data_IF_371814098244
#
_entry.id   IF_371814098244
#
_cell.length_a   1.000
_cell.length_b   1.000
_cell.length_c   1.000
_cell.angle_alpha   90.00
_cell.angle_beta   90.00
_cell.angle_gamma   90.00
#
_symmetry.space_group_name_H-M   'P 1'
#
loop_
_entity.id
_entity.type
_entity.pdbx_description
1 polymer ?
#
# COMPACT_ATOMS: atom_id res chain seq x y z
N UNK A 1 -12.53 -54.42 -1.90
CA UNK A 1 -11.38 -53.04 -1.90
C UNK A 1 -12.21 -51.93 -2.24
N UNK A 2 -12.55 -51.16 -1.09
CA UNK A 2 -13.15 -49.46 -0.73
C UNK A 2 -12.36 -48.94 -1.34
N UNK A 3 -12.61 -47.67 -2.12
CA UNK A 3 -11.96 -46.54 -2.50
C UNK A 3 -12.37 -45.72 -1.91
N UNK A 4 -11.42 -45.33 -0.84
CA UNK A 4 -11.97 -43.72 0.30
C UNK A 4 -12.09 -42.99 -0.56
N UNK A 5 -12.87 -41.79 -0.44
CA UNK A 5 -12.81 -40.30 -0.87
C UNK A 5 -11.52 -39.58 -0.34
N UNK A 6 -11.05 -38.94 -0.75
CA UNK A 6 -10.01 -37.92 -0.39
C UNK A 6 -11.23 -36.63 0.34
N UNK A 7 -11.01 -36.75 2.10
CA UNK A 7 -11.97 -35.81 3.06
C UNK A 7 -11.14 -34.18 1.95
N UNK A 8 -12.56 -33.69 2.15
CA UNK A 8 -12.45 -32.00 1.43
C UNK A 8 -11.44 -31.15 2.39
N UNK A 9 -10.40 -30.53 2.05
CA UNK A 9 -9.22 -30.07 2.01
C UNK A 9 -10.00 -28.99 3.34
N UNK A 10 -9.65 -28.59 4.60
CA UNK A 10 -10.56 -27.82 4.91
C UNK A 10 -10.59 -26.08 4.71
N UNK A 11 -11.65 -25.31 4.17
CA UNK A 11 -11.74 -24.33 3.34
C UNK A 11 -11.40 -23.52 4.63
N UNK A 12 -10.35 -22.88 4.65
CA UNK A 12 -10.05 -21.99 5.38
C UNK A 12 -10.78 -20.53 4.78
N UNK A 13 -12.01 -20.40 4.92
CA UNK A 13 -12.91 -19.24 4.94
C UNK A 13 -12.57 -18.10 5.30
N UNK A 14 -11.86 -17.02 5.06
CA UNK A 14 -11.08 -16.54 5.63
C UNK A 14 -11.64 -15.50 5.85
N UNK A 15 -13.05 -14.71 6.59
CA UNK A 15 -13.82 -13.80 6.72
C UNK A 15 -13.01 -12.63 6.53
N UNK A 16 -13.96 -12.28 5.37
CA UNK A 16 -13.56 -10.77 4.38
C UNK A 16 -14.09 -9.82 5.05
N UNK A 17 -14.13 -9.46 6.59
CA UNK A 17 -14.41 -8.99 7.51
C UNK A 17 -13.37 -7.77 7.83
N UNK A 18 -13.34 -6.65 7.04
CA UNK A 18 -12.02 -5.58 7.39
C UNK A 18 -10.98 -5.98 8.79
N UNK A 19 -11.81 -6.29 9.98
CA UNK A 19 -11.27 -6.41 10.97
C UNK A 19 -9.83 -7.68 10.86
N UNK A 20 -10.01 -8.63 9.89
CA UNK A 20 -9.04 -9.44 9.21
C UNK A 20 -7.92 -8.45 8.77
N UNK A 21 -8.03 -7.73 7.74
CA UNK A 21 -7.27 -7.02 6.96
C UNK A 21 -6.51 -5.95 8.16
N UNK A 22 -6.74 -5.54 9.61
CA UNK A 22 -6.19 -4.37 10.04
C UNK A 22 -5.57 -5.11 10.81
N UNK A 23 -5.88 -6.46 11.57
CA UNK A 23 -4.77 -7.34 12.35
C UNK A 23 -4.05 -7.52 11.46
N UNK A 24 -3.87 -7.92 10.33
CA UNK A 24 -2.68 -8.07 9.47
C UNK A 24 -1.90 -6.92 8.88
N UNK A 25 -2.52 -5.69 9.24
CA UNK A 25 -1.77 -4.51 8.99
C UNK A 25 -0.92 -4.18 10.00
N UNK A 26 -1.71 -4.15 11.13
CA UNK A 26 -1.14 -3.98 12.48
C UNK A 26 0.14 -4.53 13.01
N UNK A 27 -0.07 -5.88 12.53
CA UNK A 27 1.49 -7.11 12.78
C UNK A 27 2.36 -6.20 11.80
N UNK A 28 1.90 -6.08 10.61
CA UNK A 28 3.10 -5.23 9.94
C UNK A 28 3.92 -4.27 9.77
N UNK A 29 3.07 -3.24 10.83
CA UNK A 29 3.47 -2.33 11.30
C UNK A 29 4.81 -1.44 11.25
N UNK A 30 5.65 -2.41 11.97
CA UNK A 30 7.11 -2.12 12.63
C UNK A 30 7.70 -2.06 10.96
N UNK A 31 7.70 -2.91 9.79
CA UNK A 31 8.10 -2.97 8.82
C UNK A 31 7.57 -2.40 7.42
N UNK A 32 6.30 -2.14 7.50
CA UNK A 32 5.38 -0.63 7.06
C UNK A 32 6.49 0.82 7.47
N UNK A 33 6.29 1.06 8.37
CA UNK A 33 7.03 1.88 8.94
C UNK A 33 8.66 2.18 8.55
N UNK A 34 8.89 1.13 8.57
CA UNK A 34 10.75 1.24 8.08
C UNK A 34 10.74 1.32 6.75
N UNK A 35 9.26 0.72 5.65
CA UNK A 35 9.38 1.45 4.47
C UNK A 35 9.17 2.73 4.07
N UNK A 36 8.30 3.30 5.02
CA UNK A 36 8.07 4.71 5.04
C UNK A 36 8.76 5.65 5.15
N UNK A 37 9.66 5.09 6.18
CA UNK A 37 11.06 5.79 6.62
C UNK A 37 11.93 6.08 5.75
N UNK A 38 12.20 4.93 4.80
CA UNK A 38 12.96 4.99 3.39
C UNK A 38 12.78 6.06 2.35
N UNK A 39 11.27 5.52 2.13
CA UNK A 39 10.47 6.10 1.01
C UNK A 39 10.37 7.53 1.62
N UNK A 40 10.59 7.97 2.66
CA UNK A 40 10.61 9.44 3.27
C UNK A 40 11.45 10.22 3.83
N UNK A 41 12.70 10.01 3.38
CA UNK A 41 14.04 11.04 4.21
C UNK A 41 13.21 12.39 3.69
N UNK A 42 13.76 12.93 4.96
CA UNK A 42 13.63 14.52 4.88
C UNK A 42 11.90 15.04 5.07
N UNK A 43 10.60 14.01 5.05
CA UNK A 43 9.10 14.36 4.82
C UNK A 43 8.84 14.19 6.50
N UNK A 44 8.56 15.48 7.36
CA UNK A 44 7.63 15.18 8.41
C UNK A 44 6.27 14.45 8.21
N UNK A 45 5.68 14.65 6.76
CA UNK A 45 4.18 14.19 6.32
C UNK A 45 4.22 12.50 6.21
N UNK A 46 5.48 11.77 6.49
CA UNK A 46 5.38 10.21 6.11
C UNK A 46 4.68 9.85 7.10
N UNK A 47 3.95 10.22 8.33
CA UNK A 47 3.43 9.39 9.60
C UNK A 47 1.67 9.21 9.10
N UNK A 48 1.01 10.83 8.65
CA UNK A 48 0.07 11.31 8.26
C UNK A 48 -0.38 10.16 6.76
N UNK A 49 0.49 10.23 5.96
CA UNK A 49 0.49 9.65 4.68
C UNK A 49 0.16 8.10 4.54
N UNK A 50 0.99 7.68 5.50
CA UNK A 50 1.16 6.23 5.98
C UNK A 50 -0.36 5.82 6.41
N UNK A 51 -0.74 6.11 7.48
CA UNK A 51 -2.23 6.03 7.94
C UNK A 51 -2.79 6.42 7.06
N UNK A 52 -3.04 7.03 6.13
CA UNK A 52 -4.19 7.28 5.23
C UNK A 52 -3.92 6.10 4.09
N UNK A 53 -3.20 5.60 3.76
CA UNK A 53 -2.84 4.62 2.94
C UNK A 53 -2.85 3.32 3.70
N UNK A 54 -3.22 2.93 5.13
CA UNK A 54 -3.33 1.31 5.52
C UNK A 54 -5.11 1.77 5.78
N UNK A 55 -5.44 2.82 6.07
CA UNK A 55 -6.74 3.38 6.33
C UNK A 55 -7.59 2.72 4.77
N UNK A 56 -6.75 3.22 3.46
CA UNK A 56 -7.19 3.28 2.03
C UNK A 56 -6.96 1.65 2.02
N UNK A 57 -6.09 0.90 2.14
CA UNK A 57 -5.85 -0.41 1.71
C UNK A 57 -7.01 -0.92 2.48
N UNK A 58 -7.42 -0.79 4.06
CA UNK A 58 -8.59 -1.80 4.69
C UNK A 58 -10.02 -1.19 3.93
N UNK A 59 -9.99 0.09 3.51
CA UNK A 59 -11.63 -0.14 2.51
C UNK A 59 -11.78 -0.68 1.47
N UNK A 60 -10.61 -1.18 0.68
CA UNK A 60 -10.77 -1.14 -0.68
C UNK A 60 -10.16 -2.54 -1.43
N UNK A 61 -9.39 -3.10 -0.64
CA UNK A 61 -9.16 -4.33 -0.76
C UNK A 61 -9.58 -5.25 -0.96
N UNK A 62 -9.86 -6.23 -1.75
CA UNK A 62 -10.02 -6.86 -2.24
C UNK A 62 -9.95 -8.44 -2.77
N UNK A 63 -8.50 -8.53 -2.44
CA UNK A 63 -7.52 -9.73 -2.95
C UNK A 63 -7.25 -10.25 -1.46
N UNK A 64 -6.03 -11.02 -1.65
CA UNK A 64 -6.24 -12.53 -0.36
C UNK A 64 -5.08 -11.43 0.63
N UNK A 65 -5.59 -12.32 1.30
CA UNK A 65 -4.91 -11.16 2.97
C UNK A 65 -3.25 -11.73 3.15
N UNK A 66 -2.48 -10.97 2.88
CA UNK A 66 -0.81 -11.41 2.87
C UNK A 66 -0.15 -10.32 2.42
N UNK A 67 0.89 -10.99 1.57
CA UNK A 67 2.33 -10.01 1.29
C UNK A 67 1.94 -9.02 0.14
N UNK A 68 0.44 -9.25 -0.93
CA UNK A 68 -0.41 -8.52 -1.59
C UNK A 68 -0.31 -7.25 -0.89
N UNK A 69 -0.90 -7.35 0.13
CA UNK A 69 -1.76 -6.42 0.77
C UNK A 69 -1.13 -5.09 1.30
N UNK A 70 0.03 -5.77 1.65
CA UNK A 70 0.84 -5.04 2.18
C UNK A 70 1.82 -3.97 1.14
N UNK A 71 1.92 -4.96 -0.06
CA UNK A 71 2.62 -4.39 -1.45
C UNK A 71 1.35 -3.42 -1.35
N UNK A 72 0.25 -3.55 -1.53
CA UNK A 72 -0.90 -2.57 -1.95
C UNK A 72 -0.63 -1.39 -0.96
N UNK A 73 -0.36 -1.21 -0.05
CA UNK A 73 -0.43 -0.27 0.93
C UNK A 73 0.56 1.11 0.90
N UNK A 74 1.70 0.05 0.42
CA UNK A 74 3.38 0.51 0.17
C UNK A 74 2.92 1.70 -1.14
N UNK A 75 2.54 0.72 -2.00
CA UNK A 75 1.65 1.33 -3.79
C UNK A 75 1.36 2.77 -3.58
N UNK A 76 0.03 2.61 -2.39
CA UNK A 76 -0.83 3.82 -2.12
C UNK A 76 0.11 4.94 -1.59
N UNK A 77 0.39 4.25 -0.70
CA UNK A 77 1.27 5.29 0.21
C UNK A 77 2.68 6.35 -0.76
N UNK A 78 3.37 5.40 -1.56
CA UNK A 78 4.24 6.10 -2.76
C UNK A 78 3.33 6.98 -3.40
N UNK A 79 2.57 6.78 -4.35
CA UNK A 79 1.68 7.37 -5.02
C UNK A 79 0.71 8.38 -4.27
N UNK A 80 0.19 9.01 -3.02
CA UNK A 80 0.15 9.83 -2.24
C UNK A 80 1.14 10.57 -1.78
N UNK A 81 2.37 10.10 -1.92
CA UNK A 81 3.86 11.34 -1.02
C UNK A 81 3.96 11.80 -2.49
N UNK A 82 3.97 11.35 -3.68
CA UNK A 82 4.53 11.93 -4.43
C UNK A 82 3.43 13.02 -5.21
N UNK A 83 2.09 12.54 -5.31
CA UNK A 83 1.37 14.03 -5.53
C UNK A 83 0.99 15.17 -4.14
N UNK A 84 1.38 15.33 -3.21
CA UNK A 84 1.64 15.82 -2.39
C UNK A 84 2.71 16.82 -2.61
N UNK A 85 3.16 16.67 -3.66
CA UNK A 85 4.69 17.38 -3.90
C UNK A 85 5.55 17.21 -3.43
N UNK A 86 6.42 16.05 -3.41
CA UNK A 86 7.60 15.98 -2.53
C UNK A 86 8.69 16.95 -3.50
N UNK A 87 9.32 18.10 -2.78
CA UNK A 87 10.10 18.87 -3.44
C UNK A 87 11.64 17.95 -2.17
N UNK A 88 12.17 17.21 -3.19
CA UNK A 88 13.27 16.51 -2.36
C UNK A 88 14.15 18.03 -1.56
N UNK A 89 13.41 18.15 -0.17
CA UNK A 89 14.58 18.77 0.81
C UNK A 89 15.32 17.61 1.44
N UNK A 90 16.55 17.94 0.87
CA UNK A 90 18.03 17.38 1.82
C UNK A 90 17.54 17.73 2.92
N UNK A 91 17.41 16.84 3.54
CA UNK A 91 17.31 16.88 5.16
C UNK A 91 18.70 16.75 5.67
N UNK A 92 18.83 17.51 6.39
CA UNK A 92 20.38 17.64 7.12
C UNK A 92 21.15 15.97 7.43
N UNK A 93 22.09 15.49 7.31
CA UNK A 93 21.84 14.43 7.35
C UNK A 93 21.64 13.23 6.37
N UNK A 94 21.35 13.79 5.21
CA UNK A 94 20.70 12.67 4.30
C UNK A 94 21.93 12.10 3.93
N UNK A 95 22.67 11.12 3.92
CA UNK A 95 23.58 10.30 2.67
C UNK A 95 23.37 10.67 1.01
N UNK A 96 23.60 10.66 0.28
CA UNK A 96 23.50 11.01 -1.51
C UNK A 96 22.70 10.12 -2.24
N UNK A 97 22.87 8.79 -1.35
CA UNK A 97 22.14 7.06 -1.92
C UNK A 97 20.70 7.71 -1.77
N UNK A 98 19.99 7.94 -0.44
CA UNK A 98 18.65 8.16 0.14
C UNK A 98 18.29 9.43 -0.84
N UNK A 99 19.01 10.41 -1.25
CA UNK A 99 18.75 11.47 -2.16
C UNK A 99 18.47 11.17 -3.45
N UNK A 100 19.37 9.84 -3.49
CA UNK A 100 18.70 9.09 -5.06
C UNK A 100 17.54 8.58 -5.18
N UNK A 101 17.61 7.90 -4.13
CA UNK A 101 16.48 6.96 -4.34
C UNK A 101 14.78 7.75 -4.47
N UNK A 102 14.82 8.87 -3.60
CA UNK A 102 13.70 9.41 -3.75
C UNK A 102 13.97 10.91 -4.94
N UNK A 103 14.62 10.31 -6.04
CA UNK A 103 14.17 10.72 -7.30
C UNK A 103 13.73 9.86 -8.30
N UNK A 104 13.53 8.73 -7.55
CA UNK A 104 12.81 7.46 -8.82
C UNK A 104 11.66 7.93 -8.83
N UNK A 105 11.33 7.61 -9.98
CA UNK A 105 10.14 6.94 -10.88
C UNK A 105 8.77 6.38 -9.67
N UNK A 106 8.07 6.06 -9.08
CA UNK A 106 6.66 5.79 -8.04
C UNK A 106 7.30 3.96 -8.32
N UNK A 107 7.04 3.70 -9.26
CA UNK A 107 7.06 2.16 -9.34
C UNK A 107 8.13 1.63 -9.22
N UNK A 108 9.25 2.18 -9.54
CA UNK A 108 11.04 2.26 -8.90
C UNK A 108 11.12 2.26 -7.67
N UNK A 109 10.90 2.86 -7.10
CA UNK A 109 10.63 3.16 -5.63
C UNK A 109 9.81 1.62 -4.98
N UNK A 110 8.85 0.99 -5.00
CA UNK A 110 7.99 0.34 -5.16
C UNK A 110 8.78 -0.82 -5.16
N UNK A 111 9.30 -0.96 -6.61
CA UNK A 111 10.12 -2.53 -6.99
C UNK A 111 11.37 -2.61 -5.51
N UNK A 112 12.23 -1.40 -5.47
CA UNK A 112 12.85 -1.71 -4.53
C UNK A 112 12.90 -2.01 -2.93
N UNK A 113 11.71 -1.51 -2.66
CA UNK A 113 11.28 -1.66 -1.11
C UNK A 113 10.71 -2.42 -1.03
N UNK A 114 9.81 -3.16 -2.31
CA UNK A 114 9.14 -4.28 -1.60
C UNK A 114 9.50 -5.85 -2.46
N UNK A 115 10.75 -5.42 -3.42
CA UNK A 115 11.82 -6.33 -3.98
C UNK A 115 12.93 -7.15 -2.50
N UNK A 116 12.76 -6.47 -1.44
CA UNK A 116 13.55 -6.84 -0.39
C UNK A 116 12.79 -7.62 0.79
N UNK A 117 11.44 -7.88 -0.01
CA UNK A 117 10.17 -8.92 0.95
C UNK A 117 10.39 -10.32 -0.19
N UNK A 118 10.94 -11.27 -0.14
CA UNK A 118 10.79 -12.57 -0.74
C UNK A 118 9.44 -13.30 -0.48
N UNK A 119 8.78 -12.78 0.42
CA UNK A 119 7.62 -12.91 -0.24
C UNK A 119 6.10 -12.92 -1.24
N UNK A 120 7.07 -11.82 -2.14
CA UNK A 120 5.93 -11.66 -3.51
C UNK A 120 6.93 -11.14 -4.61
N UNK A 121 7.25 -12.13 -5.45
CA UNK A 121 7.58 -11.91 -6.72
C UNK A 121 7.68 -11.02 -7.73
N UNK A 122 8.56 -10.40 -8.80
CA UNK A 122 8.53 -9.21 -8.93
C UNK A 122 7.63 -8.81 -9.85
N UNK A 123 6.88 -10.04 -10.53
CA UNK A 123 5.20 -9.99 -11.35
C UNK A 123 4.11 -9.52 -10.73
N UNK A 124 4.24 -10.10 -9.14
CA UNK A 124 3.26 -9.89 -8.42
C UNK A 124 3.01 -8.35 -7.73
N UNK A 125 4.76 -7.57 -7.59
CA UNK A 125 4.78 -6.46 -6.90
C UNK A 125 4.23 -5.30 -8.17
N UNK A 126 4.63 -5.76 -9.31
CA UNK A 126 4.20 -4.78 -10.63
C UNK A 126 2.96 -4.95 -10.63
N UNK A 127 2.22 -6.12 -10.77
CA UNK A 127 0.23 -6.10 -10.82
C UNK A 127 -0.37 -5.57 -9.61
N UNK A 128 0.33 -5.77 -7.98
CA UNK A 128 -0.20 -4.93 -7.58
C UNK A 128 -0.06 -3.31 -7.42
N UNK A 129 1.16 -2.91 -8.20
CA UNK A 129 1.56 -1.38 -8.05
C UNK A 129 0.57 -0.75 -8.93
N UNK A 130 0.41 -1.46 -10.23
CA UNK A 130 -0.23 -0.72 -11.64
C UNK A 130 -1.81 -0.98 -11.08
N UNK A 131 -2.33 -1.86 -9.77
CA UNK A 131 -3.70 -1.69 -9.91
C UNK A 131 -4.09 -0.59 -8.87
N UNK A 132 -2.46 0.12 -7.99
CA UNK A 132 -3.40 0.88 -6.87
C UNK A 132 -2.71 2.07 -8.24
N UNK A 133 -2.37 2.21 -8.59
CA UNK A 133 -1.88 3.81 -9.67
C UNK A 133 -2.83 3.43 -10.39
N UNK A 134 -3.95 2.80 -11.14
CA UNK A 134 -4.83 3.02 -11.65
C UNK A 134 -6.19 3.41 -10.64
N UNK A 135 -6.11 2.91 -10.05
CA UNK A 135 -6.95 3.33 -8.75
C UNK A 135 -6.94 4.87 -8.20
N UNK A 136 -5.27 5.01 -8.04
CA UNK A 136 -5.27 6.49 -7.78
C UNK A 136 -5.28 7.22 -8.72
N UNK A 137 -5.56 7.28 -10.03
CA UNK A 137 -5.23 8.03 -11.09
C UNK A 137 -7.11 8.15 -10.99
N UNK A 138 -8.15 7.16 -11.40
CA UNK A 138 -9.29 7.17 -11.10
C UNK A 138 -9.88 8.17 -10.10
N UNK A 139 -9.00 7.84 -8.63
CA UNK A 139 -10.02 8.95 -7.79
C UNK A 139 -9.13 10.41 -7.82
N UNK A 140 -7.64 10.55 -8.00
CA UNK A 140 -7.50 11.89 -8.45
C UNK A 140 -8.40 12.99 -9.62
N UNK A 141 -8.98 11.95 -10.68
CA UNK A 141 -9.69 12.40 -11.71
C UNK A 141 -11.28 12.80 -11.54
N UNK A 142 -11.78 12.07 -10.02
CA UNK A 142 -12.71 12.70 -9.64
C UNK A 142 -13.17 14.26 -9.50
N UNK A 143 -14.47 14.61 -10.11
CA UNK A 143 -14.03 16.18 -9.31
C UNK A 143 -15.02 16.67 -8.58
N UNK A 144 -14.00 17.55 -7.79
CA UNK A 144 -14.48 17.87 -6.25
C UNK A 144 -15.83 17.58 -5.46
N UNK A 145 -16.63 18.30 -6.63
CA UNK A 145 -18.59 17.87 -6.28
C UNK A 145 -18.72 16.94 -5.95
N UNK A 146 -18.02 15.46 -6.15
CA UNK A 146 -18.80 14.38 -6.09
C UNK A 146 -18.16 14.48 -4.46
N UNK A 147 -16.97 14.40 -3.83
CA UNK A 147 -15.90 14.73 -3.00
C UNK A 147 -17.13 14.99 -1.57
N UNK A 148 -17.82 16.14 -1.80
CA UNK A 148 -18.73 16.71 -0.78
C UNK A 148 -20.37 16.67 -1.09
N UNK A 149 -20.61 15.59 -2.09
CA UNK A 149 -22.03 15.33 -2.39
C UNK A 149 -22.04 14.04 -1.25
N UNK A 150 -21.64 13.50 -0.72
CA UNK A 150 -21.65 12.54 -0.13
C UNK A 150 -21.94 12.99 1.74
N UNK A 151 -21.25 14.17 1.86
CA UNK A 151 -21.53 14.45 3.52
C UNK A 151 -22.51 15.27 3.41
N UNK A 152 -23.47 15.63 2.27
CA UNK A 152 -24.71 16.35 2.34
C UNK A 152 -26.23 15.33 2.32
N UNK A 153 -25.51 14.43 2.02
CA UNK A 153 -26.94 13.38 1.69
C UNK A 153 -27.37 13.00 2.99
N UNK A 154 -27.00 13.18 4.01
CA UNK A 154 -27.33 12.82 5.36
C UNK A 154 -28.13 13.80 6.38
N UNK A 155 -28.42 14.41 6.00
CA UNK A 155 -29.79 15.40 7.04
C UNK A 155 -30.66 15.22 6.79
#
# INVERSE_FOLDING_TARGET
MYIMPPEPSGGSTGDPSGRGLREVLEGRLPDLAACARLLSVGSERAAPILDRALARAVATWRGPIGPELCAYAVSWFVYLLHAEGRAPRRAEGCGDDAVLFSTLPPIEQIALVLGEFEELPPAGIAAVAGRALAEFELEASRPASVREGLLHARH
#
